data_IF_063787809225
#
_entry.id   IF_063787809225
#
_cell.length_a   1.000
_cell.length_b   1.000
_cell.length_c   1.000
_cell.angle_alpha   90.00
_cell.angle_beta   90.00
_cell.angle_gamma   90.00
#
_symmetry.space_group_name_H-M   'P 1'
#
loop_
_entity.id
_entity.type
_entity.pdbx_description
1 polymer ?
#
# COMPACT_ATOMS: atom_id res chain seq x y z
N UNK A 1 1.19 -5.84 8.56
CA UNK A 1 0.95 -6.74 8.91
C UNK A 1 -0.48 -6.78 8.00
N UNK A 2 -1.38 -6.33 8.21
CA UNK A 2 -2.77 -6.11 7.36
C UNK A 2 -2.65 -6.43 5.74
N UNK A 3 -1.89 -5.77 5.51
CA UNK A 3 -1.55 -5.10 3.89
C UNK A 3 -0.60 -7.08 3.65
N UNK A 4 0.08 -7.27 3.96
CA UNK A 4 0.72 -8.24 3.94
C UNK A 4 0.41 -9.39 3.88
N UNK A 5 -1.02 -9.71 5.08
CA UNK A 5 -1.95 -10.77 4.88
C UNK A 5 -3.03 -10.85 3.49
N UNK A 6 -3.31 -9.45 3.61
CA UNK A 6 -4.77 -9.26 1.87
C UNK A 6 -3.56 -9.46 0.85
N UNK A 7 -2.43 -8.97 0.41
CA UNK A 7 -1.77 -9.05 -0.63
C UNK A 7 -1.39 -10.99 -0.81
N UNK A 8 -1.53 -11.42 0.05
CA UNK A 8 -1.10 -12.87 -0.20
C UNK A 8 -2.76 -13.83 0.29
N UNK A 9 -3.70 -12.93 0.33
CA UNK A 9 -5.36 -13.98 -0.18
C UNK A 9 -5.61 -14.29 1.49
N UNK A 10 -5.00 -13.76 2.52
CA UNK A 10 -5.50 -13.95 3.96
C UNK A 10 -6.46 -12.66 4.53
N UNK A 11 -6.49 -13.12 5.47
CA UNK A 11 -7.36 -12.15 6.47
C UNK A 11 -6.62 -11.67 7.59
N UNK A 12 -6.85 -10.46 8.40
CA UNK A 12 -6.38 -10.19 9.67
C UNK A 12 -7.48 -10.21 10.84
N UNK A 13 -7.34 -10.77 11.73
CA UNK A 13 -8.37 -10.69 12.86
C UNK A 13 -7.39 -9.95 13.88
N UNK A 14 -7.70 -8.58 13.93
CA UNK A 14 -6.92 -8.18 14.97
C UNK A 14 -7.73 -7.72 16.66
N UNK A 15 -7.52 -7.96 17.72
CA UNK A 15 -8.11 -8.53 19.18
C UNK A 15 -7.21 -7.23 19.81
N UNK A 16 -8.02 -6.70 20.18
CA UNK A 16 -7.90 -5.36 21.38
C UNK A 16 -8.63 -6.04 22.73
N UNK A 17 -7.54 -5.79 23.89
CA UNK A 17 -7.81 -6.31 25.12
C UNK A 17 -8.58 -5.41 25.90
N UNK A 18 -9.65 -4.85 26.41
CA UNK A 18 -10.30 -3.87 27.24
C UNK A 18 -9.76 -4.39 28.47
N UNK A 19 -9.34 -3.53 29.37
CA UNK A 19 -9.33 -3.77 31.01
C UNK A 19 -10.64 -3.98 31.67
N UNK A 20 -9.78 -4.82 32.65
CA UNK A 20 -11.34 -5.74 33.38
C UNK A 20 -11.61 -4.58 34.90
N UNK A 21 -11.22 -3.47 34.90
CA UNK A 21 -11.48 -2.54 36.22
C UNK A 21 -12.62 -1.61 35.49
N UNK A 22 -12.29 -1.43 34.13
CA UNK A 22 -13.28 -0.34 33.53
C UNK A 22 -13.52 -0.30 31.73
N UNK A 23 -13.51 -1.40 31.89
CA UNK A 23 -13.52 -2.02 30.32
C UNK A 23 -12.67 -0.84 29.28
N UNK A 24 -12.41 -0.31 29.53
CA UNK A 24 -11.44 0.66 28.43
C UNK A 24 -10.65 0.06 28.08
N UNK A 25 -10.61 0.33 26.42
CA UNK A 25 -8.97 -0.25 25.44
C UNK A 25 -8.13 0.70 25.84
N UNK A 26 -7.18 0.30 25.90
CA UNK A 26 -5.64 0.22 26.92
C UNK A 26 -5.32 1.77 25.72
N UNK A 27 -5.04 2.82 26.12
CA UNK A 27 -4.57 4.06 24.99
C UNK A 27 -3.98 3.10 23.97
N UNK A 28 -2.59 2.60 23.68
CA UNK A 28 -1.66 2.43 22.93
C UNK A 28 -1.97 1.44 21.79
N UNK A 29 -3.40 0.55 22.16
CA UNK A 29 -3.08 -0.26 21.37
C UNK A 29 -4.78 0.64 20.66
N UNK A 30 -5.77 1.32 21.79
CA UNK A 30 -6.76 2.83 20.68
C UNK A 30 -6.18 3.31 19.73
N UNK A 31 -4.89 4.02 20.05
CA UNK A 31 -4.12 4.76 19.04
C UNK A 31 -3.89 3.81 17.96
N UNK A 32 -3.42 2.78 17.88
CA UNK A 32 -3.30 2.00 16.87
C UNK A 32 -4.00 1.62 15.61
N UNK A 33 -5.29 1.25 16.34
CA UNK A 33 -6.63 0.88 15.69
C UNK A 33 -7.27 2.77 14.83
N UNK A 34 -7.40 3.39 15.71
CA UNK A 34 -7.53 4.99 15.17
C UNK A 34 -6.21 4.88 14.11
N UNK A 35 -4.99 4.80 14.13
CA UNK A 35 -4.00 5.26 12.88
C UNK A 35 -4.35 4.13 11.54
N UNK A 36 -4.83 2.70 12.05
CA UNK A 36 -4.86 1.38 11.13
C UNK A 36 -6.74 2.25 10.17
N UNK A 37 -7.35 2.59 11.36
CA UNK A 37 -8.79 2.94 10.44
C UNK A 37 -8.48 4.73 9.41
N UNK A 38 -7.33 5.25 9.76
CA UNK A 38 -7.56 6.68 9.59
C UNK A 38 -6.43 6.49 8.05
N UNK A 39 -5.54 5.25 7.76
CA UNK A 39 -5.01 5.11 6.69
C UNK A 39 -6.03 4.42 5.64
N UNK A 40 -6.82 3.36 6.51
CA UNK A 40 -7.65 2.75 5.52
C UNK A 40 -8.96 3.34 4.99
N UNK A 41 -9.30 4.46 5.55
CA UNK A 41 -10.06 5.25 5.32
C UNK A 41 -9.47 6.02 3.70
N UNK A 42 -7.76 6.43 3.78
CA UNK A 42 -7.74 7.02 2.60
C UNK A 42 -6.96 6.05 1.53
N UNK A 43 -6.93 4.79 2.00
CA UNK A 43 -6.20 3.60 1.03
C UNK A 43 -6.44 2.57 1.04
N UNK A 44 -8.27 2.13 1.62
CA UNK A 44 -9.02 1.31 2.03
C UNK A 44 -9.10 0.40 0.37
N UNK A 45 -9.49 0.93 -1.08
CA UNK A 45 -9.37 0.51 -2.32
C UNK A 45 -8.67 -1.06 -2.58
N UNK A 46 -7.17 -0.18 -1.42
CA UNK A 46 -6.42 -1.03 -2.10
C UNK A 46 -6.00 -2.45 -1.18
N UNK A 47 -7.16 -2.33 -0.15
CA UNK A 47 -7.47 -3.50 0.59
C UNK A 47 -8.77 -4.26 0.60
N UNK A 48 -9.94 -3.20 0.18
CA UNK A 48 -11.01 -4.06 0.45
C UNK A 48 -11.55 -4.69 -0.97
N UNK A 49 -12.34 -6.06 -1.12
CA UNK A 49 -12.70 -6.43 -2.12
C UNK A 49 -11.64 -6.84 -2.98
N UNK A 50 -10.20 -6.49 -2.56
CA UNK A 50 -9.10 -7.10 -3.52
C UNK A 50 -8.30 -8.54 -3.51
N UNK A 51 -7.79 -8.89 -4.40
CA UNK A 51 -7.20 -10.35 -4.64
C UNK A 51 -5.33 -10.00 -4.67
N UNK A 52 -4.96 -11.22 -4.54
CA UNK A 52 -3.56 -11.24 -4.80
C UNK A 52 -3.49 -11.34 -6.35
N UNK A 53 -2.53 -10.10 -6.90
CA UNK A 53 -2.12 -10.23 -7.87
C UNK A 53 -0.42 -11.44 -7.82
N UNK A 54 -0.44 -11.95 -9.59
CA UNK A 54 0.64 -12.89 -9.75
C UNK A 54 1.64 -12.63 -9.04
N UNK A 55 1.99 -11.27 -8.93
CA UNK A 55 3.43 -11.14 -8.18
C UNK A 55 3.23 -10.37 -6.50
N UNK A 56 2.83 -10.88 -5.48
CA UNK A 56 2.83 -10.48 -4.14
C UNK A 56 3.83 -10.19 -3.48
N UNK A 57 4.87 -9.63 -3.70
CA UNK A 57 5.96 -8.78 -3.02
C UNK A 57 6.90 -8.78 -3.91
N UNK A 58 7.20 -7.53 -3.13
CA UNK A 58 8.69 -6.74 -3.85
C UNK A 58 9.25 -5.93 -3.19
N UNK A 59 10.68 -5.55 -3.60
CA UNK A 59 11.37 -3.90 -2.86
C UNK A 59 11.67 -3.25 -3.33
N UNK A 60 11.67 -2.29 -2.77
CA UNK A 60 12.29 -0.92 -2.67
C UNK A 60 13.91 -0.90 -3.00
N UNK A 61 14.63 0.48 -3.77
CA UNK A 61 15.88 0.05 -4.05
C UNK A 61 16.62 -0.01 -2.42
N UNK A 62 16.12 0.58 -1.20
CA UNK A 62 17.26 0.37 -0.13
C UNK A 62 16.15 -0.11 0.86
N UNK A 63 15.37 -1.25 -0.02
CA UNK A 63 15.25 -3.08 0.55
C UNK A 63 13.91 -2.86 1.81
N UNK A 64 12.83 -1.56 1.33
CA UNK A 64 11.48 -1.35 2.18
C UNK A 64 10.56 -2.92 1.38
N UNK A 65 10.00 -3.13 2.07
CA UNK A 65 8.82 -4.04 1.39
C UNK A 65 7.81 -3.38 1.01
N UNK A 66 7.06 -3.84 -0.74
CA UNK A 66 6.04 -3.53 -1.50
C UNK A 66 5.39 -4.73 -1.47
N UNK A 67 4.32 -4.39 -1.35
CA UNK A 67 3.40 -5.61 -1.53
C UNK A 67 1.87 -4.83 -2.80
N UNK A 68 1.63 -6.16 -3.45
CA UNK A 68 0.47 -5.68 -4.33
C UNK A 68 -0.85 -6.43 -4.07
N UNK A 69 -1.63 -5.49 -4.41
CA UNK A 69 -3.22 -6.43 -4.55
C UNK A 69 -3.87 -5.71 -6.15
N UNK A 70 -5.19 -6.81 -6.83
CA UNK A 70 -6.16 -6.12 -7.44
C UNK A 70 -7.08 -6.02 -7.22
N UNK A 71 -7.59 -5.36 -8.36
CA UNK A 71 -9.43 -5.60 -7.63
C UNK A 71 -9.99 -4.82 -9.35
N UNK A 72 -10.32 -5.99 -10.11
CA UNK A 72 -10.88 -6.01 -11.64
C UNK A 72 -9.45 -5.75 -12.07
N UNK A 73 -9.58 -4.93 -13.69
CA UNK A 73 -8.04 -4.24 -14.01
C UNK A 73 -7.00 -3.47 -13.19
N UNK A 74 -7.81 -3.23 -12.25
CA UNK A 74 -6.64 -1.82 -11.55
C UNK A 74 -5.53 -2.73 -10.68
N UNK A 75 -4.31 -2.61 -10.60
CA UNK A 75 -3.24 -2.52 -9.65
C UNK A 75 -3.02 -2.14 -8.66
N UNK A 76 -2.50 -2.15 -7.62
CA UNK A 76 -2.77 -1.59 -6.49
C UNK A 76 -1.21 -1.90 -6.00
N UNK A 77 -0.05 -0.68 -5.53
CA UNK A 77 1.01 -0.72 -5.95
C UNK A 77 1.08 -0.22 -3.61
N UNK A 78 1.84 -1.01 -2.47
CA UNK A 78 1.45 -0.58 -1.45
C UNK A 78 3.25 -0.90 -0.91
N UNK A 79 3.67 0.63 -0.90
CA UNK A 79 4.87 0.00 0.23
C UNK A 79 4.79 0.33 1.18
N UNK A 80 5.22 -0.64 2.42
CA UNK A 80 5.18 -1.24 3.41
C UNK A 80 5.75 -0.01 4.52
N UNK A 81 6.51 0.88 3.51
CA UNK A 81 6.92 2.01 4.54
C UNK A 81 6.73 3.54 3.80
N UNK A 82 6.90 4.71 4.84
CA UNK A 82 6.85 6.14 4.51
C UNK A 82 7.80 6.30 3.28
N UNK A 83 7.29 7.11 2.35
CA UNK A 83 8.01 7.11 0.78
C UNK A 83 8.79 8.39 1.27
N UNK A 84 9.80 8.47 1.20
CA UNK A 84 10.14 9.81 1.70
C UNK A 84 10.76 10.88 0.57
N UNK A 85 10.35 11.89 0.00
CA UNK A 85 10.41 12.46 -1.21
C UNK A 85 9.84 12.03 -2.27
N UNK A 86 10.03 12.70 -3.58
CA UNK A 86 9.03 12.34 -4.68
C UNK A 86 9.12 11.67 -5.78
N UNK A 87 10.10 10.53 -5.40
CA UNK A 87 10.40 8.89 -6.58
C UNK A 87 10.64 8.11 -5.50
N UNK A 88 9.88 6.84 -5.82
CA UNK A 88 10.41 4.94 -4.95
C UNK A 88 10.82 4.56 -6.27
N UNK A 89 11.58 3.70 -6.52
CA UNK A 89 12.05 2.34 -7.80
C UNK A 89 11.58 1.33 -6.95
N UNK A 90 11.21 0.40 -7.42
CA UNK A 90 10.57 -0.57 -7.12
C UNK A 90 10.93 -1.83 -8.24
N UNK A 91 11.79 -2.36 -7.10
CA UNK A 91 12.51 -3.68 -8.18
C UNK A 91 11.67 -5.11 -8.43
N UNK A 92 12.15 -5.75 -9.68
CA UNK A 92 11.35 -7.04 -9.98
C UNK A 92 10.22 -6.38 -10.28
N UNK A 93 9.92 -5.50 -11.03
CA UNK A 93 8.53 -5.20 -11.57
C UNK A 93 9.07 -3.84 -12.42
N UNK A 94 8.12 -4.35 -13.67
CA UNK A 94 8.38 -3.21 -14.65
C UNK A 94 7.39 -2.09 -15.03
N UNK A 95 6.63 -1.51 -14.75
CA UNK A 95 5.40 -0.64 -14.74
C UNK A 95 5.84 0.29 -15.78
N UNK A 96 4.85 0.82 -16.43
CA UNK A 96 4.41 1.74 -17.11
C UNK A 96 3.23 2.49 -17.51
N UNK A 97 3.53 3.83 -17.45
CA UNK A 97 2.12 4.61 -17.28
C UNK A 97 1.80 6.05 -16.21
N UNK A 98 0.42 5.39 -16.01
CA UNK A 98 0.43 6.58 -14.88
C UNK A 98 -0.81 6.24 -13.82
N UNK A 99 -0.16 6.32 -12.47
CA UNK A 99 -1.29 5.73 -11.44
C UNK A 99 -2.00 7.13 -10.42
N UNK A 100 -1.99 7.11 -9.53
CA UNK A 100 -3.17 7.30 -8.29
C UNK A 100 -2.44 7.15 -7.00
N UNK A 101 -2.44 7.98 -6.77
CA UNK A 101 -2.06 8.09 -5.12
C UNK A 101 -3.72 7.91 -4.47
N UNK A 102 -3.85 7.48 -3.86
CA UNK A 102 -5.46 6.60 -3.13
C UNK A 102 -5.75 7.96 -2.11
N UNK A 103 -4.50 8.10 -1.03
CA UNK A 103 -4.80 9.04 -0.13
C UNK A 103 -5.28 10.37 -0.71
N UNK A 104 -4.95 10.95 -1.90
CA UNK A 104 -5.29 12.37 -2.03
C UNK A 104 -5.26 12.70 -3.92
N UNK A 105 -5.33 11.86 -4.42
CA UNK A 105 -5.76 11.72 -5.96
C UNK A 105 -4.07 12.24 -6.60
N UNK A 106 -3.36 12.43 -6.27
CA UNK A 106 -1.67 12.90 -6.45
C UNK A 106 -1.42 12.21 -7.56
N UNK A 107 -1.13 12.57 -8.61
CA UNK A 107 -0.68 12.06 -10.16
C UNK A 107 0.28 11.22 -9.70
N UNK A 108 0.71 9.91 -9.99
CA UNK A 108 2.09 9.12 -10.23
C UNK A 108 2.61 8.87 -11.17
N UNK A 109 3.38 9.36 -11.89
CA UNK A 109 4.27 8.61 -13.32
C UNK A 109 4.90 7.63 -13.39
N UNK A 110 4.94 6.62 -13.62
CA UNK A 110 5.24 4.85 -13.96
C UNK A 110 6.18 4.89 -14.91
N UNK A 111 7.50 5.08 -14.64
CA UNK A 111 8.56 4.31 -15.89
C UNK A 111 8.98 3.43 -15.17
N UNK A 112 9.04 2.24 -16.44
CA UNK A 112 9.92 1.15 -16.01
C UNK A 112 11.70 1.27 -16.81
N UNK A 113 12.45 1.01 -15.67
CA UNK A 113 13.65 1.02 -16.09
C UNK A 113 14.48 -0.28 -15.79
N UNK A 114 14.32 -1.17 -17.12
CA UNK A 114 15.22 -3.00 -16.87
C UNK A 114 14.00 -3.39 -16.32
N UNK A 115 14.17 -3.95 -14.95
CA UNK A 115 13.23 -5.11 -14.27
C UNK A 115 12.71 -3.96 -13.06
N UNK A 116 12.83 -2.96 -12.96
CA UNK A 116 12.45 -2.24 -12.02
C UNK A 116 10.85 -1.02 -12.54
N UNK A 117 10.51 -1.13 -11.46
CA UNK A 117 10.01 0.77 -11.83
C UNK A 117 9.79 2.04 -10.99
N UNK A 118 10.05 2.89 -11.71
CA UNK A 118 10.26 4.57 -11.12
C UNK A 118 9.10 4.46 -10.74
N UNK A 119 9.03 5.16 -9.66
CA UNK A 119 7.44 6.02 -9.75
C UNK A 119 7.95 7.50 -9.16
N UNK A 120 7.29 8.44 -9.84
CA UNK A 120 7.75 9.85 -9.94
C UNK A 120 6.24 10.41 -9.44
N UNK A 121 6.05 10.92 -8.07
CA UNK A 121 5.39 11.57 -7.74
C UNK A 121 4.73 12.94 -7.74
N UNK A 122 3.75 13.36 -8.63
CA UNK A 122 3.76 15.57 -8.69
C UNK A 122 4.06 15.93 -7.63
N UNK A 123 3.52 15.45 -6.14
CA UNK A 123 3.68 15.88 -5.08
C UNK A 123 4.00 15.14 -4.13
N UNK A 124 5.77 15.70 -2.87
CA UNK A 124 5.96 14.98 -2.13
C UNK A 124 5.29 14.32 -0.82
N UNK A 125 5.00 13.07 -0.62
CA UNK A 125 4.38 12.84 0.71
C UNK A 125 4.34 13.36 1.75
N UNK A 126 3.78 13.93 2.62
CA UNK A 126 3.85 14.63 4.07
C UNK A 126 3.38 13.29 4.82
N UNK A 127 2.31 12.44 4.81
CA UNK A 127 1.96 11.24 5.73
C UNK A 127 2.82 10.30 6.45
N UNK A 128 3.03 9.95 7.63
CA UNK A 128 3.48 9.37 8.43
C UNK A 128 3.69 7.97 7.95
N UNK A 129 2.45 7.75 7.09
CA UNK A 129 2.03 6.05 6.48
C UNK A 129 2.47 6.13 4.84
N UNK A 130 3.03 4.71 4.57
CA UNK A 130 2.98 4.74 2.96
C UNK A 130 1.83 5.09 2.55
N UNK A 131 1.24 5.55 1.38
CA UNK A 131 0.23 5.31 0.43
C UNK A 131 0.02 4.74 -0.56
N UNK A 132 -0.81 3.77 -0.99
CA UNK A 132 -1.16 3.00 -1.66
C UNK A 132 -1.13 3.66 -3.11
N UNK A 133 -0.91 3.24 -4.32
CA UNK A 133 -0.70 4.14 -5.39
C UNK A 133 -1.67 2.80 -6.53
N UNK A 134 -2.79 3.55 -7.27
CA UNK A 134 -3.57 2.80 -7.67
C UNK A 134 -3.10 2.85 -9.51
N UNK A 135 -3.32 1.83 -10.41
CA UNK A 135 -3.01 1.68 -11.61
C UNK A 135 -4.16 1.51 -12.43
N UNK A 136 -4.68 2.28 -12.89
CA UNK A 136 -5.99 1.50 -13.86
C UNK A 136 -5.19 0.33 -15.26
N UNK A 137 -5.76 -0.39 -15.47
CA UNK A 137 -5.08 -1.49 -16.09
C UNK A 137 -4.03 -2.70 -16.27
N UNK A 138 -3.41 -1.94 -14.84
CA UNK A 138 -2.59 -2.89 -14.05
C UNK A 138 -2.10 -3.71 -13.83
N UNK A 139 -3.78 -4.85 -13.83
CA UNK A 139 -3.97 -6.21 -13.38
C UNK A 139 -2.98 -7.13 -14.36
N UNK A 140 -3.19 -6.60 -15.37
CA UNK A 140 -2.64 -7.97 -16.92
C UNK A 140 -1.09 -7.09 -16.95
N UNK A 141 -0.22 -6.55 -16.09
CA UNK A 141 1.00 -6.06 -16.05
C UNK A 141 1.58 -7.75 -15.68
N UNK A 142 2.69 -8.16 -16.88
CA UNK A 142 3.46 -9.66 -15.94
C UNK A 142 5.02 -8.81 -15.39
N UNK A 143 5.38 -9.63 -14.16
CA UNK A 143 6.52 -9.22 -13.93
C UNK A 143 7.85 -8.96 -14.71
#
# INVERSE_FOLDING_TARGET
>A
ELVDSVSKGGNLLLNVGPRGDDAQIPTPQLDRLKAMGAWLRDNGEAVYGTRPWSFAEARTDDGAPVRFTTRGDRLNVIPLTAVGGGELVVRGVALSGLGVRLSDGCPVELRAEGDATRMIFARPQTGAFAPAVAIDGGAAATP
#
